data_IF_821551328648
#
_entry.id   IF_821551328648
#
_cell.length_a   1.000
_cell.length_b   1.000
_cell.length_c   1.000
_cell.angle_alpha   90.00
_cell.angle_beta   90.00
_cell.angle_gamma   90.00
#
_symmetry.space_group_name_H-M   'P 1'
#
loop_
_entity.id
_entity.type
_entity.pdbx_description
1 polymer ?
#
# COMPACT_ATOMS: atom_id res chain seq x y z
N UNK A 1 -9.68 0.51 -5.31
CA UNK A 1 -11.41 0.36 -4.97
C UNK A 1 -10.86 -0.87 -3.43
N UNK A 2 -11.62 -0.60 -2.56
CA UNK A 2 -11.36 -1.83 -1.60
C UNK A 2 -12.43 -3.05 -2.06
N UNK A 3 -12.31 -4.36 -1.95
CA UNK A 3 -12.80 -5.23 -3.09
C UNK A 3 -13.42 -6.25 -1.52
N UNK A 4 -12.88 -6.31 -0.77
CA UNK A 4 -12.84 -7.23 0.46
C UNK A 4 -12.32 -6.51 2.14
N UNK A 5 -13.21 -7.24 2.63
CA UNK A 5 -13.57 -6.68 4.10
C UNK A 5 -13.97 -8.15 4.93
N UNK A 6 -12.98 -8.68 6.16
CA UNK A 6 -13.09 -9.65 6.85
C UNK A 6 -12.21 -9.45 8.59
N UNK A 7 -13.50 -9.24 9.33
CA UNK A 7 -12.66 -9.38 10.79
C UNK A 7 -12.35 -10.78 10.97
N UNK A 8 -12.75 -12.20 10.51
CA UNK A 8 -12.45 -13.53 10.40
C UNK A 8 -12.20 -13.90 9.24
N UNK A 9 -10.44 -13.65 9.59
CA UNK A 9 -9.54 -14.12 8.71
C UNK A 9 -10.00 -15.75 7.71
N UNK A 10 -10.13 -15.84 6.18
CA UNK A 10 -10.53 -16.80 5.96
C UNK A 10 -9.64 -16.67 4.51
N UNK A 11 -8.96 -17.93 4.41
CA UNK A 11 -8.15 -17.32 3.34
C UNK A 11 -8.82 -18.22 2.32
N UNK A 12 -9.43 -19.08 1.97
CA UNK A 12 -10.29 -19.54 1.14
C UNK A 12 -10.86 -18.28 0.41
N UNK A 13 -11.84 -17.94 1.15
CA UNK A 13 -12.42 -16.86 0.25
C UNK A 13 -11.25 -15.36 -0.51
N UNK A 14 -10.11 -15.36 0.13
CA UNK A 14 -9.25 -14.42 -0.55
C UNK A 14 -8.56 -15.70 -1.97
N UNK A 15 -8.68 -16.91 -1.59
CA UNK A 15 -8.27 -17.60 -3.42
C UNK A 15 -9.29 -17.34 -4.11
N UNK A 16 -10.41 -17.95 -3.59
CA UNK A 16 -11.98 -17.12 -4.51
C UNK A 16 -11.90 -15.63 -5.03
N UNK A 17 -11.75 -14.90 -4.47
CA UNK A 17 -11.24 -13.20 -4.86
C UNK A 17 -9.64 -13.14 -5.73
N UNK A 18 -8.94 -14.49 -5.68
CA UNK A 18 -7.67 -14.37 -6.47
C UNK A 18 -7.98 -14.42 -7.75
N UNK A 19 -9.35 -15.93 -7.87
CA UNK A 19 -9.71 -16.16 -9.30
C UNK A 19 -10.45 -15.20 -10.29
N UNK A 20 -11.22 -14.73 -8.92
CA UNK A 20 -12.07 -13.72 -10.06
C UNK A 20 -11.37 -12.52 -10.58
N UNK A 21 -10.65 -11.81 -9.69
CA UNK A 21 -9.50 -10.96 -10.05
C UNK A 21 -8.85 -11.50 -11.38
N UNK A 22 -8.02 -12.68 -11.08
CA UNK A 22 -7.62 -13.24 -12.55
C UNK A 22 -8.42 -13.38 -13.66
N UNK A 23 -9.92 -14.04 -13.44
CA UNK A 23 -10.47 -13.80 -15.13
C UNK A 23 -11.10 -13.47 -15.09
N UNK A 24 -10.94 -11.32 -14.85
CA UNK A 24 -10.66 -10.19 -15.35
C UNK A 24 -9.85 -9.69 -15.76
N UNK A 25 -8.99 -9.39 -15.19
CA UNK A 25 -7.64 -9.77 -15.38
C UNK A 25 -6.62 -10.31 -15.68
N UNK A 26 -6.51 -10.20 -17.36
CA UNK A 26 -5.44 -11.23 -18.43
C UNK A 26 -4.46 -10.37 -18.18
N UNK A 27 -3.26 -11.28 -18.28
CA UNK A 27 -1.87 -10.79 -18.43
C UNK A 27 -1.28 -10.57 -16.60
N UNK A 28 -0.54 -9.71 -16.78
CA UNK A 28 0.66 -9.24 -15.36
C UNK A 28 -0.37 -8.07 -14.25
N UNK A 29 -0.33 -8.52 -13.24
CA UNK A 29 -1.16 -8.28 -11.86
C UNK A 29 -0.40 -7.91 -10.73
N UNK A 30 -0.07 -6.48 -10.59
CA UNK A 30 1.09 -6.23 -9.38
C UNK A 30 0.32 -6.76 -7.86
N UNK A 31 0.63 -7.75 -7.69
CA UNK A 31 0.32 -8.00 -6.23
C UNK A 31 1.49 -7.90 -4.49
N UNK A 32 1.04 -6.89 -4.30
CA UNK A 32 1.51 -6.13 -2.74
C UNK A 32 1.17 -6.70 -1.33
N UNK A 33 1.54 -6.33 -0.25
CA UNK A 33 0.83 -6.17 0.95
C UNK A 33 1.00 -5.48 1.76
N UNK A 34 0.76 -5.22 3.04
CA UNK A 34 1.48 -4.46 4.72
C UNK A 34 2.69 -5.25 5.06
N UNK A 35 2.61 -4.90 5.79
CA UNK A 35 3.78 -5.24 7.09
C UNK A 35 3.15 -6.60 7.66
N UNK A 36 1.73 -6.78 8.09
CA UNK A 36 1.41 -7.40 8.76
C UNK A 36 1.53 -9.04 8.48
N UNK A 37 1.88 -10.07 9.72
CA UNK A 37 1.48 -11.46 9.38
C UNK A 37 0.41 -12.15 8.79
N UNK A 38 -1.07 -11.55 9.38
CA UNK A 38 -2.21 -12.48 8.27
C UNK A 38 -2.03 -11.69 6.67
N UNK A 39 -1.62 -10.81 6.71
CA UNK A 39 -1.81 -9.92 4.90
C UNK A 39 -0.56 -10.97 4.26
N UNK A 40 0.47 -11.48 4.93
CA UNK A 40 1.66 -12.28 4.31
C UNK A 40 0.46 -13.38 3.78
N UNK A 41 -0.26 -14.26 4.69
CA UNK A 41 -1.10 -15.25 4.83
C UNK A 41 -1.93 -15.01 3.26
N UNK A 42 -3.12 -13.87 3.23
CA UNK A 42 -4.18 -13.84 2.95
C UNK A 42 -3.37 -13.57 1.06
N UNK A 43 -2.46 -12.76 1.43
CA UNK A 43 -1.47 -12.46 -0.20
C UNK A 43 -1.41 -13.82 -0.57
N UNK A 44 -0.79 -14.57 -0.33
CA UNK A 44 -0.44 -15.82 -0.53
C UNK A 44 -1.12 -16.93 -0.74
N UNK A 45 -2.70 -16.56 -0.20
CA UNK A 45 -4.27 -17.01 -0.82
C UNK A 45 -5.07 -16.72 -2.31
N UNK A 46 -4.67 -15.27 -2.14
CA UNK A 46 -5.15 -14.42 -3.22
C UNK A 46 -4.06 -14.81 -4.11
N UNK A 47 -3.04 -14.47 -4.12
CA UNK A 47 -1.81 -15.09 -5.29
C UNK A 47 -2.02 -16.25 -6.44
N UNK A 48 -2.57 -17.82 -5.45
CA UNK A 48 -2.92 -19.41 -5.72
C UNK A 48 -3.80 -18.84 -6.54
N UNK A 49 -5.18 -17.96 -5.98
CA UNK A 49 -6.06 -18.33 -7.13
C UNK A 49 -6.33 -17.20 -8.32
N UNK A 50 -5.45 -16.31 -8.18
CA UNK A 50 -4.54 -15.42 -9.40
C UNK A 50 -4.37 -16.59 -10.28
N UNK A 51 -3.06 -17.49 -10.13
CA UNK A 51 -2.28 -17.91 -11.06
C UNK A 51 -3.38 -18.92 -11.96
N UNK A 52 -3.92 -19.49 -10.90
CA UNK A 52 -5.04 -20.48 -11.18
C UNK A 52 -5.92 -20.55 -12.58
N UNK A 53 -5.67 -19.00 -13.17
CA UNK A 53 -6.99 -18.39 -14.31
C UNK A 53 -5.54 -18.12 -15.23
N UNK A 54 -4.40 -18.71 -15.36
CA UNK A 54 -2.91 -18.22 -16.18
C UNK A 54 -3.00 -16.98 -16.44
N UNK A 55 -3.44 -15.84 -15.04
CA UNK A 55 -2.46 -14.74 -15.01
C UNK A 55 -1.71 -14.58 -14.01
N UNK A 56 -0.22 -13.60 -14.81
CA UNK A 56 0.75 -13.87 -14.30
C UNK A 56 0.77 -12.68 -13.42
N UNK A 57 1.45 -12.87 -12.23
CA UNK A 57 1.34 -12.30 -10.56
C UNK A 57 2.84 -11.57 -10.75
N UNK A 58 3.19 -9.81 -11.15
CA UNK A 58 4.20 -9.21 -10.19
C UNK A 58 4.34 -8.81 -8.67
N UNK A 59 5.27 -9.75 -8.20
CA UNK A 59 4.85 -9.82 -6.64
C UNK A 59 5.88 -9.02 -5.61
N UNK A 60 5.46 -7.50 -5.56
CA UNK A 60 6.11 -6.49 -5.16
C UNK A 60 6.34 -6.71 -3.33
N UNK A 61 5.67 -7.82 -2.81
CA UNK A 61 6.48 -8.70 -1.67
C UNK A 61 5.68 -6.88 -0.33
N UNK A 62 6.62 -6.27 0.09
CA UNK A 62 5.69 -5.21 1.01
C UNK A 62 6.51 -4.28 0.53
N UNK A 63 5.24 -3.00 0.75
CA UNK A 63 5.19 -1.56 -0.20
C UNK A 63 4.47 -0.95 1.42
N UNK A 64 4.40 0.63 1.16
CA UNK A 64 2.96 0.90 1.07
C UNK A 64 2.16 1.09 0.33
N UNK A 65 0.75 1.43 0.76
CA UNK A 65 -0.04 0.95 -0.10
C UNK A 65 -0.30 2.63 -1.62
N UNK A 66 0.21 3.84 -0.73
CA UNK A 66 0.30 4.68 -1.67
C UNK A 66 1.14 4.90 -2.95
N UNK A 67 2.53 4.34 -2.57
CA UNK A 67 3.79 4.00 -3.13
C UNK A 67 3.46 3.03 -4.41
N UNK A 68 2.34 2.11 -4.18
CA UNK A 68 2.12 1.15 -4.80
C UNK A 68 1.30 1.55 -6.05
N UNK A 69 0.17 2.64 -5.49
CA UNK A 69 -1.10 3.06 -6.42
C UNK A 69 -0.22 3.39 -7.24
N UNK A 70 0.69 5.10 -6.97
CA UNK A 70 1.94 5.43 -7.91
C UNK A 70 2.74 4.63 -8.65
N UNK A 71 3.38 3.60 -8.08
CA UNK A 71 3.98 2.44 -8.95
C UNK A 71 3.10 2.02 -10.07
N UNK A 72 2.24 1.00 -9.56
CA UNK A 72 1.34 0.44 -10.54
C UNK A 72 0.85 1.16 -11.99
N UNK A 73 0.36 2.95 -11.32
CA UNK A 73 -0.33 3.94 -12.36
C UNK A 73 1.03 4.08 -13.64
N UNK A 74 2.09 4.10 -13.15
CA UNK A 74 3.32 4.46 -14.12
C UNK A 74 3.70 3.23 -15.05
N UNK A 75 3.46 1.98 -14.56
CA UNK A 75 3.89 0.82 -15.14
C UNK A 75 2.54 0.68 -16.09
N UNK A 76 1.48 1.31 -15.88
CA UNK A 76 0.28 1.59 -16.39
C UNK A 76 -0.52 -0.92 -16.41
N UNK A 77 0.00 -0.90 -14.82
CA UNK A 77 -0.61 -2.44 -14.76
C UNK A 77 -1.64 -2.31 -13.66
N UNK A 78 -2.64 -3.12 -13.67
CA UNK A 78 -3.68 -3.54 -12.61
C UNK A 78 -2.91 -3.99 -11.15
N UNK A 79 -3.48 -3.68 -9.96
CA UNK A 79 -2.65 -3.99 -8.68
C UNK A 79 -3.90 -4.80 -7.50
N UNK A 80 -3.60 -5.52 -7.07
CA UNK A 80 -3.88 -6.13 -6.01
C UNK A 80 -3.54 -5.91 -4.71
N UNK A 81 -4.10 -5.54 -3.46
CA UNK A 81 -3.10 -5.19 -2.44
C UNK A 81 -4.00 -5.91 -1.21
N UNK A 82 -3.32 -6.77 -0.35
CA UNK A 82 -3.59 -7.42 1.01
C UNK A 82 -2.95 -6.57 1.78
N UNK A 83 -3.71 -5.57 3.20
CA UNK A 83 -3.70 -4.86 4.08
C UNK A 83 -4.25 -5.78 5.08
N UNK A 84 -4.13 -5.11 6.73
CA UNK A 84 -5.14 -5.32 7.63
C UNK A 84 -5.19 -3.93 8.65
N UNK A 85 -6.22 -3.49 8.41
CA UNK A 85 -6.68 -2.41 9.30
C UNK A 85 -8.01 -2.76 10.03
N UNK A 86 -8.29 -3.22 11.37
CA UNK A 86 -9.73 -3.59 11.91
C UNK A 86 -10.22 -4.95 11.91
N UNK A 87 -9.33 -5.48 10.78
CA UNK A 87 -9.62 -6.93 9.90
C UNK A 87 -8.84 -6.77 8.44
N UNK A 88 -8.98 -8.49 7.93
CA UNK A 88 -8.22 -8.17 6.83
C UNK A 88 -8.81 -7.78 5.24
N UNK A 89 -8.59 -7.10 4.11
CA UNK A 89 -8.75 -5.99 3.38
C UNK A 89 -8.03 -6.51 2.08
N UNK A 90 -8.88 -6.30 1.21
CA UNK A 90 -8.12 -6.15 -0.48
C UNK A 90 -8.28 -4.72 -1.18
N UNK A 91 -7.44 -3.74 -1.29
CA UNK A 91 -7.75 -2.98 -2.39
C UNK A 91 -6.96 -3.38 -4.03
N UNK A 92 -8.15 -2.74 -4.79
CA UNK A 92 -7.75 -3.68 -6.18
C UNK A 92 -7.40 -1.81 -6.87
N UNK A 93 -6.84 -1.93 -8.13
CA UNK A 93 -6.67 -0.78 -8.97
C UNK A 93 -6.79 -1.02 -10.50
N UNK A 94 -7.05 -0.57 -11.28
CA UNK A 94 -7.18 -1.35 -12.62
C UNK A 94 -7.90 -2.60 -13.19
N UNK A 95 -8.92 -2.74 -12.09
CA UNK A 95 -9.87 -3.84 -12.20
C UNK A 95 -11.13 -3.36 -11.95
N UNK A 96 -12.51 -4.04 -12.61
CA UNK A 96 -13.76 -3.32 -12.27
C UNK A 96 -13.55 -3.88 -10.98
N UNK A 97 -14.00 -3.64 -9.79
CA UNK A 97 -15.07 -4.20 -8.34
C UNK A 97 -16.37 -4.40 -8.56
N UNK A 98 -17.12 -4.14 -9.13
CA UNK A 98 -18.78 -4.67 -9.19
C UNK A 98 -18.51 -6.06 -10.90
N UNK A 99 -17.71 -6.12 -11.28
CA UNK A 99 -17.17 -7.24 -12.11
C UNK A 99 -16.63 -8.61 -11.31
N UNK A 100 -15.56 -7.92 -10.86
CA UNK A 100 -15.23 -9.04 -9.09
C UNK A 100 -16.31 -9.44 -8.75
N UNK A 101 -17.20 -8.87 -7.90
CA UNK A 101 -18.58 -9.10 -7.37
C UNK A 101 -18.90 -10.19 -7.95
N UNK A 102 -19.61 -9.70 -9.48
CA UNK A 102 -19.73 -10.69 -9.91
C UNK A 102 -20.02 -11.86 -10.45
N UNK A 103 -18.83 -12.05 -10.57
CA UNK A 103 -18.27 -13.46 -10.90
C UNK A 103 -17.58 -13.99 -9.69
N UNK A 104 -17.73 -13.47 -8.24
CA UNK A 104 -17.32 -13.94 -6.70
C UNK A 104 -18.90 -14.75 -6.75
N UNK A 105 -19.75 -13.99 -7.10
CA UNK A 105 -21.65 -14.54 -6.71
C UNK A 105 -21.92 -15.43 -7.75
N UNK A 106 -21.50 -15.52 -9.21
CA UNK A 106 -22.12 -16.15 -9.80
C UNK A 106 -20.68 -17.49 -10.22
N UNK A 107 -19.85 -18.01 -9.38
CA UNK A 107 -18.73 -18.53 -9.56
C UNK A 107 -18.38 -18.92 -10.89
N UNK A 108 -18.76 -17.72 -12.04
CA UNK A 108 -18.05 -18.07 -13.33
C UNK A 108 -16.02 -17.97 -13.61
N UNK A 109 -15.78 -18.59 -12.66
CA UNK A 109 -13.85 -18.55 -12.87
C UNK A 109 -13.45 -19.05 -14.09
N UNK A 110 -12.44 -18.52 -15.04
CA UNK A 110 -11.61 -18.82 -15.62
C UNK A 110 -10.80 -20.53 -15.16
N UNK A 111 -10.47 -20.82 -15.55
CA UNK A 111 -9.33 -22.23 -14.95
C UNK A 111 -8.42 -22.51 -16.05
N UNK A 112 -7.23 -22.21 -15.89
CA UNK A 112 -5.93 -22.50 -16.92
C UNK A 112 -5.95 -24.00 -16.91
N UNK A 113 -5.82 -24.24 -18.06
CA UNK A 113 -5.21 -25.44 -18.50
C UNK A 113 -3.90 -25.63 -17.42
N UNK A 114 -3.39 -26.88 -17.38
CA UNK A 114 -1.90 -27.49 -16.64
C UNK A 114 -0.97 -26.66 -17.40
N UNK A 115 -0.78 -26.44 -19.18
CA UNK A 115 0.23 -25.72 -19.71
C UNK A 115 0.12 -24.60 -19.32
N UNK A 116 -0.68 -24.07 -19.09
CA UNK A 116 -0.88 -22.04 -19.35
C UNK A 116 -1.33 -21.57 -17.67
N UNK A 117 -1.18 -22.57 -16.62
CA UNK A 117 -1.20 -21.75 -15.16
C UNK A 117 -0.08 -20.58 -15.21
N UNK A 118 -0.28 -19.66 -14.85
CA UNK A 118 0.54 -18.67 -14.71
C UNK A 118 1.95 -18.10 -13.41
N UNK A 119 2.49 -17.34 -13.71
CA UNK A 119 3.31 -17.31 -13.12
C UNK A 119 3.52 -16.15 -11.67
N UNK A 120 4.03 -16.56 -10.82
CA UNK A 120 5.01 -15.92 -10.39
C UNK A 120 5.98 -15.14 -10.13
N UNK A 121 6.06 -13.69 -10.52
CA UNK A 121 7.44 -13.25 -11.06
C UNK A 121 7.72 -12.28 -9.83
N UNK A 122 9.04 -12.62 -8.76
CA UNK A 122 9.02 -12.00 -7.71
C UNK A 122 9.67 -10.96 -8.01
N UNK A 123 9.16 -9.39 -7.72
CA UNK A 123 9.73 -7.80 -7.89
C UNK A 123 10.02 -7.15 -6.44
N UNK A 124 10.96 -7.62 -6.06
CA UNK A 124 11.22 -6.92 -3.99
C UNK A 124 11.33 -5.53 -4.56
N UNK A 125 12.08 -4.97 -5.76
CA UNK A 125 12.90 -3.71 -6.04
C UNK A 125 11.40 -2.96 -6.32
N UNK A 126 10.57 -2.86 -6.67
CA UNK A 126 9.21 -2.02 -6.31
C UNK A 126 9.97 -0.78 -5.64
N UNK A 127 9.61 -0.92 -4.17
CA UNK A 127 9.84 0.48 -3.36
C UNK A 127 11.45 1.24 -3.92
N UNK A 128 12.07 0.29 -4.24
CA UNK A 128 13.53 1.06 -4.10
C UNK A 128 13.18 1.78 -5.72
N UNK A 129 12.83 1.34 -6.47
CA UNK A 129 12.80 1.87 -8.16
C UNK A 129 11.90 2.98 -7.86
N UNK A 130 10.71 3.40 -6.82
CA UNK A 130 9.80 3.86 -7.04
C UNK A 130 10.62 5.26 -6.58
N UNK A 131 11.43 4.78 -4.91
CA UNK A 131 11.96 6.16 -4.61
C UNK A 131 13.16 6.89 -5.65
N UNK A 132 13.63 5.80 -6.23
CA UNK A 132 14.74 6.16 -7.57
C UNK A 132 13.93 7.76 -8.03
N UNK A 133 12.96 6.98 -8.61
CA UNK A 133 11.97 8.00 -9.82
C UNK A 133 11.86 9.18 -8.78
N UNK A 134 11.12 8.82 -7.96
CA UNK A 134 11.04 10.51 -6.76
C UNK A 134 12.21 10.93 -6.61
N UNK A 135 13.27 10.58 -6.23
CA UNK A 135 14.11 11.05 -5.92
C UNK A 135 15.32 12.74 -7.05
N UNK A 136 15.07 11.54 -8.29
CA UNK A 136 15.26 11.75 -10.01
C UNK A 136 14.05 12.90 -10.50
N UNK A 137 13.03 13.29 -9.44
CA UNK A 137 12.28 14.20 -10.14
C UNK A 137 12.10 15.31 -9.45
N UNK A 138 12.06 14.71 -8.13
CA UNK A 138 12.21 16.34 -6.94
C UNK A 138 13.39 16.51 -6.06
N UNK A 139 14.39 17.49 -6.61
CA UNK A 139 15.20 17.96 -6.12
C UNK A 139 14.63 19.33 -5.03
N UNK A 140 14.63 19.10 -3.83
CA UNK A 140 14.25 20.29 -3.13
C UNK A 140 14.77 20.02 -1.67
N UNK A 141 14.88 21.45 -0.70
CA UNK A 141 15.30 20.53 0.80
C UNK A 141 14.22 21.61 2.01
N UNK A 142 13.23 20.77 2.76
CA UNK A 142 12.61 21.13 3.34
C UNK A 142 13.66 20.94 4.82
N UNK A 143 13.82 22.01 5.67
CA UNK A 143 14.33 22.61 6.96
C UNK A 143 13.39 22.66 8.12
N UNK A 144 13.74 21.99 8.97
CA UNK A 144 13.09 21.35 10.34
C UNK A 144 13.33 20.07 10.64
N UNK A 145 12.21 19.00 11.68
CA UNK A 145 12.12 18.11 12.27
C UNK A 145 10.51 17.81 12.11
N UNK A 146 10.33 16.53 11.20
CA UNK A 146 8.60 16.24 11.25
C UNK A 146 8.41 15.06 12.66
N UNK A 147 7.44 15.11 13.01
CA UNK A 147 6.66 13.94 13.29
C UNK A 147 6.06 12.97 12.60
N UNK A 148 6.46 11.79 12.68
CA UNK A 148 5.38 10.61 11.65
C UNK A 148 5.24 9.42 11.86
N UNK A 149 3.96 9.18 11.68
CA UNK A 149 3.51 8.22 12.07
C UNK A 149 3.05 7.00 11.14
N UNK A 150 3.80 5.82 10.91
CA UNK A 150 3.93 5.28 10.26
C UNK A 150 2.72 4.11 10.32
N UNK A 151 1.77 4.31 11.11
CA UNK A 151 0.85 3.56 11.90
C UNK A 151 0.86 1.68 11.76
N UNK A 152 1.97 1.30 12.23
CA UNK A 152 2.99 0.21 12.16
C UNK A 152 2.37 -0.39 10.64
N UNK A 153 2.92 0.75 9.55
CA UNK A 153 3.04 -0.29 7.84
C UNK A 153 4.14 -0.09 7.72
N UNK A 154 4.29 -0.23 6.49
CA UNK A 154 5.44 -0.21 5.53
C UNK A 154 6.09 1.01 5.39
N UNK A 155 5.44 2.06 5.78
CA UNK A 155 5.56 3.47 5.61
C UNK A 155 6.81 4.09 5.99
N UNK A 156 7.72 3.00 7.12
CA UNK A 156 8.55 3.16 7.62
C UNK A 156 9.78 3.08 7.06
N UNK A 157 9.58 2.35 6.04
CA UNK A 157 10.79 2.06 5.07
C UNK A 157 10.94 3.20 3.95
N UNK A 158 10.37 4.16 4.12
CA UNK A 158 10.42 5.45 3.13
C UNK A 158 11.33 5.83 4.37
N UNK A 159 11.21 6.41 5.51
CA UNK A 159 11.63 7.82 6.23
C UNK A 159 13.10 8.09 6.11
N UNK A 160 13.84 6.62 6.26
CA UNK A 160 15.41 6.89 6.12
C UNK A 160 15.81 7.59 5.22
N UNK A 161 15.17 7.54 3.78
CA UNK A 161 15.65 7.76 2.56
C UNK A 161 15.28 9.32 2.33
N UNK A 162 13.60 9.32 2.50
CA UNK A 162 13.34 10.90 2.35
C UNK A 162 13.46 11.55 3.41
N UNK A 163 14.10 11.25 3.81
CA UNK A 163 14.23 12.35 5.22
C UNK A 163 16.26 12.81 4.75
N UNK A 164 16.91 11.89 4.55
CA UNK A 164 18.03 12.26 3.66
C UNK A 164 18.11 12.96 2.37
N UNK A 165 17.23 12.70 1.87
CA UNK A 165 17.21 13.10 0.22
C UNK A 165 16.32 14.78 0.77
N UNK A 166 15.58 14.48 1.13
CA UNK A 166 15.23 15.95 1.01
C UNK A 166 15.55 17.27 2.22
N UNK A 167 16.08 16.53 3.55
CA UNK A 167 17.02 17.60 4.50
C UNK A 167 16.39 17.62 5.94
N UNK A 168 15.53 17.04 6.04
CA UNK A 168 14.65 17.16 7.29
C UNK A 168 14.77 15.82 8.09
N UNK A 169 14.76 16.50 9.32
CA UNK A 169 14.58 15.75 10.55
C UNK A 169 13.85 14.79 10.69
N UNK A 170 13.48 13.62 11.18
CA UNK A 170 12.09 12.74 11.33
C UNK A 170 12.69 11.86 12.84
N UNK A 171 10.88 12.26 13.35
CA UNK A 171 10.92 11.51 14.02
C UNK A 171 9.81 10.57 14.13
N UNK A 172 9.89 8.97 14.13
CA UNK A 172 8.91 7.92 13.76
C UNK A 172 8.27 7.56 15.17
N UNK A 173 6.67 7.48 14.77
CA UNK A 173 5.96 6.75 15.98
C UNK A 173 5.35 5.94 15.32
N UNK A 174 4.70 4.98 15.61
CA UNK A 174 3.92 3.58 15.47
C UNK A 174 4.92 3.09 14.33
N UNK A 175 6.24 3.22 14.56
CA UNK A 175 7.23 2.33 13.54
C UNK A 175 7.28 0.84 13.55
N UNK A 176 7.21 -0.42 14.47
CA UNK A 176 7.31 -1.07 14.50
C UNK A 176 5.98 -1.92 13.52
N UNK A 177 6.50 -2.61 12.55
CA UNK A 177 5.39 -3.13 11.52
C UNK A 177 4.94 -4.41 12.19
N UNK A 178 4.32 -4.50 13.26
CA UNK A 178 3.69 -5.51 13.60
C UNK A 178 2.38 -5.60 13.68
N UNK A 179 1.76 -7.20 13.95
CA UNK A 179 0.30 -7.64 14.18
C UNK A 179 -0.12 -7.18 15.29
N UNK A 180 0.89 -7.50 16.41
CA UNK A 180 0.49 -7.53 17.99
C UNK A 180 0.37 -6.78 19.05
N UNK A 181 0.68 -5.89 17.94
CA UNK A 181 -0.11 -3.80 18.86
C UNK A 181 -0.39 -3.43 18.23
N UNK A 182 -1.36 -2.66 18.54
CA UNK A 182 -2.42 -1.51 17.71
C UNK A 182 -1.35 -0.12 17.85
N UNK A 183 -1.41 -0.01 16.54
CA UNK A 183 -0.85 1.89 16.43
C UNK A 183 -1.18 2.43 17.46
N UNK A 184 -0.97 3.48 18.29
CA UNK A 184 -1.53 4.73 18.66
C UNK A 184 -2.50 5.26 18.38
N UNK A 185 -3.31 5.64 18.91
CA UNK A 185 -4.11 6.51 18.36
C UNK A 185 -4.07 8.08 17.53
N UNK A 186 -5.05 8.31 16.42
CA UNK A 186 -4.00 9.52 16.36
C UNK A 186 -4.47 10.77 17.51
N UNK A 187 -4.69 11.06 18.47
CA UNK A 187 -4.99 12.12 19.33
C UNK A 187 -3.39 11.48 20.31
N UNK A 188 -2.55 10.80 20.34
CA UNK A 188 -1.64 10.81 20.88
C UNK A 188 -0.16 11.38 19.91
N UNK A 189 -0.40 11.26 18.66
CA UNK A 189 -0.05 11.35 17.28
C UNK A 189 -0.31 12.70 17.65
N UNK A 190 -0.76 13.79 17.51
CA UNK A 190 -1.79 15.04 17.66
C UNK A 190 -1.18 15.76 18.61
N UNK A 191 -1.51 14.91 20.30
CA UNK A 191 -0.74 15.73 21.42
C UNK A 191 0.80 15.87 21.18
N UNK A 192 1.51 15.09 20.73
CA UNK A 192 2.70 15.01 20.64
C UNK A 192 3.25 15.84 19.63
N UNK A 193 2.60 15.69 18.46
CA UNK A 193 3.12 16.99 17.51
C UNK A 193 2.89 18.78 18.13
N UNK A 194 1.66 18.76 18.47
CA UNK A 194 1.99 19.81 19.05
C UNK A 194 2.28 20.34 20.73
N UNK A 195 2.51 20.04 21.63
CA UNK A 195 3.97 20.05 22.24
C UNK A 195 5.03 19.68 21.92
N UNK A 196 6.14 18.81 21.02
CA UNK A 196 6.87 18.86 20.52
C UNK A 196 7.70 19.79 19.93
N UNK A 197 8.89 19.79 19.66
CA UNK A 197 9.32 20.54 18.93
C UNK A 197 9.44 20.45 17.59
N UNK A 198 7.99 20.06 16.49
CA UNK A 198 8.04 19.83 15.71
C UNK A 198 7.57 20.62 14.01
N UNK A 199 8.15 20.94 12.96
CA UNK A 199 7.51 21.54 11.96
C UNK A 199 6.57 21.47 11.50
N UNK A 200 6.03 20.33 10.80
CA UNK A 200 5.12 19.39 10.63
C UNK A 200 4.69 18.25 10.97
N UNK A 201 3.76 17.37 10.38
CA UNK A 201 3.24 16.19 10.95
C UNK A 201 2.78 15.33 9.37
N UNK A 202 3.55 14.01 9.60
CA UNK A 202 2.76 13.30 8.46
C UNK A 202 2.48 11.89 9.41
N UNK A 203 1.14 11.48 8.65
CA UNK A 203 0.44 10.27 9.23
C UNK A 203 0.19 9.37 8.09
N UNK A 204 0.95 8.13 7.93
CA UNK A 204 0.59 7.14 6.82
C UNK A 204 -0.23 6.00 6.96
N UNK A 205 -1.26 6.26 6.39
CA UNK A 205 -2.63 5.73 6.66
C UNK A 205 -2.97 4.06 5.94
N UNK A 206 -2.67 2.80 6.43
CA UNK A 206 -3.40 1.78 5.74
C UNK A 206 -3.74 1.33 4.33
N UNK A 207 -4.89 2.29 4.22
CA UNK A 207 -5.31 2.67 2.97
C UNK A 207 -4.84 3.42 2.39
N UNK A 208 -3.29 4.03 2.18
CA UNK A 208 -3.24 4.44 1.02
C UNK A 208 -3.52 6.44 0.95
N UNK A 209 -3.67 6.24 1.77
CA UNK A 209 -3.66 7.87 2.01
C UNK A 209 -2.73 8.16 3.40
N UNK A 210 -1.95 9.93 3.09
CA UNK A 210 -1.12 10.41 3.83
C UNK A 210 -2.02 11.69 4.27
N UNK A 211 -1.75 11.89 5.89
CA UNK A 211 -2.32 13.06 6.33
C UNK A 211 -1.24 14.05 6.66
N UNK A 212 -1.08 15.37 5.62
CA UNK A 212 -0.05 16.38 6.55
C UNK A 212 -0.36 17.19 7.56
N UNK A 213 0.05 17.87 8.58
CA UNK A 213 -0.24 18.39 9.60
C UNK A 213 0.35 19.18 9.88
N UNK A 214 0.39 20.70 9.25
CA UNK A 214 1.06 22.06 9.31
C UNK A 214 0.45 23.13 9.86
N UNK A 215 0.65 24.08 10.81
CA UNK A 215 0.27 25.44 11.38
C UNK A 215 -1.15 25.42 11.11
N UNK A 216 -1.59 24.12 12.48
CA UNK A 216 -3.14 23.89 12.07
C UNK A 216 -4.32 23.21 10.95
N UNK A 217 -3.66 23.02 9.71
CA UNK A 217 -4.31 22.57 9.00
C UNK A 217 -3.96 21.28 8.91
N UNK A 218 -4.70 20.43 8.38
CA UNK A 218 -4.70 18.78 7.89
C UNK A 218 -5.22 18.80 6.31
N UNK A 219 -4.36 17.99 5.86
CA UNK A 219 -4.39 18.04 4.50
C UNK A 219 -4.43 16.09 4.16
N UNK A 220 -5.29 15.93 2.99
CA UNK A 220 -4.88 14.60 3.11
C UNK A 220 -4.69 14.23 1.44
N UNK A 221 -3.71 13.38 1.29
CA UNK A 221 -3.03 12.48 0.12
C UNK A 221 -3.36 11.35 -0.50
N UNK A 222 -3.37 11.21 -1.33
CA UNK A 222 -3.76 9.91 -2.22
C UNK A 222 -2.95 9.46 -3.21
N UNK A 223 -1.66 10.04 -3.42
CA UNK A 223 -0.64 10.07 -4.23
C UNK A 223 0.45 10.39 -3.30
N UNK A 224 1.85 10.02 -3.66
CA UNK A 224 2.82 10.47 -3.40
C UNK A 224 3.52 11.58 -4.25
N UNK A 225 2.97 11.86 -4.82
CA UNK A 225 3.60 13.02 -5.86
C UNK A 225 2.80 14.37 -5.47
N UNK A 226 1.27 14.29 -5.32
CA UNK A 226 0.91 15.25 -5.01
C UNK A 226 0.86 15.92 -3.78
N UNK A 227 1.76 14.77 -2.82
CA UNK A 227 2.19 14.99 -1.34
C UNK A 227 3.30 16.14 -1.56
N UNK A 228 4.51 15.16 -2.56
CA UNK A 228 5.48 15.96 -2.62
C UNK A 228 5.39 17.29 -3.16
N UNK A 229 4.74 17.26 -4.67
CA UNK A 229 4.54 18.60 -5.15
C UNK A 229 3.68 19.97 -4.34
N UNK A 230 3.05 19.51 -3.27
CA UNK A 230 2.59 20.12 -2.16
C UNK A 230 3.53 20.33 -1.22
N UNK A 231 4.49 19.62 -0.41
CA UNK A 231 5.65 19.88 0.15
C UNK A 231 6.77 21.07 -0.66
N UNK A 232 6.69 20.65 -1.60
CA UNK A 232 7.84 21.67 -2.57
C UNK A 232 7.46 22.95 -2.59
N UNK A 233 5.82 23.34 -2.41
CA UNK A 233 5.92 24.60 -2.19
C UNK A 233 5.68 25.24 -1.06
N UNK A 234 5.03 24.38 0.20
CA UNK A 234 4.67 25.28 1.30
C UNK A 234 5.78 24.42 2.28
N UNK A 235 6.70 23.64 2.03
CA UNK A 235 8.02 23.24 3.18
C UNK A 235 9.31 23.78 2.85
#
# INVERSE_FOLDING_TARGET
MEVYYSQRFNPEELALLGRAIGTISHGTIIVGRDGRAISRYGKRAMVVGIVSTGSTIMDVRLIPLIALKDFAHRKGLPLAYVYYYGGVRVYVSGIDSEEIKAILESKSFIEAQPNDIGATVYYPNALDDFLHEIFKHYNFRVKGKALVDAMNTPAVLFFPRISDHFGFEVELINDMMTSYLPPKPKEVFLHKLNKGDYDFGLRFRPEGVVELYKDGEELEFSSMWKLLDHMKKNL
#
